data_IF_899848359455
#
_entry.id   IF_899848359455
#
_cell.length_a   1.000
_cell.length_b   1.000
_cell.length_c   1.000
_cell.angle_alpha   90.00
_cell.angle_beta   90.00
_cell.angle_gamma   90.00
#
_symmetry.space_group_name_H-M   'P 1'
#
loop_
_entity.id
_entity.type
_entity.pdbx_description
1 polymer ?
#
# COMPACT_ATOMS: atom_id res chain seq x y z
N UNK A 1 8.32 -12.74 6.49
CA UNK A 1 7.80 -11.83 5.12
C UNK A 1 6.94 -12.90 4.42
N UNK A 2 6.01 -12.96 4.35
CA UNK A 2 4.88 -13.62 3.51
C UNK A 2 5.04 -13.53 2.20
N UNK A 3 5.59 -14.56 1.21
CA UNK A 3 5.58 -14.63 -0.11
C UNK A 3 4.44 -15.02 -0.93
N UNK A 4 3.76 -14.32 -1.94
CA UNK A 4 3.14 -14.50 -2.55
C UNK A 4 2.91 -14.83 -4.25
N UNK A 5 2.57 -16.22 -4.66
CA UNK A 5 2.69 -16.16 -6.10
C UNK A 5 1.08 -15.71 -6.53
N UNK A 6 1.02 -14.52 -7.55
CA UNK A 6 0.18 -13.61 -7.75
C UNK A 6 -0.71 -14.49 -8.59
N UNK A 7 -0.14 -15.45 -9.33
CA UNK A 7 -0.80 -16.25 -10.25
C UNK A 7 -1.60 -17.07 -9.86
N UNK A 8 -1.52 -17.54 -9.01
CA UNK A 8 -2.24 -18.56 -7.99
C UNK A 8 -3.73 -17.71 -7.09
N UNK A 9 -4.98 -18.71 -6.96
CA UNK A 9 -5.84 -18.30 -6.10
C UNK A 9 -5.54 -18.89 -4.97
N UNK A 10 -4.78 -19.99 -4.65
CA UNK A 10 -4.86 -20.68 -3.21
C UNK A 10 -3.39 -20.02 -2.91
N UNK A 11 -2.54 -19.64 -3.32
CA UNK A 11 -1.48 -18.46 -2.60
C UNK A 11 -2.33 -17.41 -2.29
N UNK A 12 -3.18 -16.54 -2.70
CA UNK A 12 -4.01 -15.35 -2.03
C UNK A 12 -4.65 -15.97 -0.90
N UNK A 13 -5.56 -17.09 -1.09
CA UNK A 13 -5.85 -17.28 0.08
C UNK A 13 -4.86 -17.63 1.72
N UNK A 14 -3.77 -18.15 1.19
CA UNK A 14 -3.02 -18.62 1.91
C UNK A 14 -2.20 -17.46 2.82
N UNK A 15 -2.02 -16.27 2.17
CA UNK A 15 -1.27 -14.47 2.39
C UNK A 15 -2.47 -14.10 3.22
N UNK A 16 -3.88 -13.94 3.43
CA UNK A 16 -4.59 -13.77 4.08
C UNK A 16 -4.99 -14.54 4.93
N UNK A 17 -4.58 -16.11 5.42
CA UNK A 17 -4.68 -16.83 6.72
C UNK A 17 -3.77 -16.10 7.39
N UNK A 18 -2.33 -15.91 6.53
CA UNK A 18 -0.82 -15.74 7.21
C UNK A 18 -1.26 -14.39 7.52
N UNK A 19 -1.73 -13.71 6.92
CA UNK A 19 -1.84 -12.20 7.64
C UNK A 19 -2.68 -11.73 8.50
N UNK A 20 -3.77 -12.46 9.12
CA UNK A 20 -4.89 -13.03 9.78
C UNK A 20 -3.89 -13.05 11.18
N UNK A 21 -3.24 -14.35 10.96
CA UNK A 21 -2.17 -15.13 12.04
C UNK A 21 -1.68 -13.98 12.90
N UNK A 22 -0.96 -13.32 11.92
CA UNK A 22 0.49 -12.04 12.01
C UNK A 22 -0.23 -11.22 13.14
N UNK A 23 -1.67 -10.59 12.67
CA UNK A 23 -2.51 -9.85 13.39
C UNK A 23 -2.69 -10.48 14.99
N UNK A 24 -3.21 -11.07 14.69
CA UNK A 24 -3.74 -12.10 16.23
C UNK A 24 -2.28 -12.26 16.60
N UNK A 25 -1.55 -12.51 16.36
CA UNK A 25 -0.05 -12.06 17.18
C UNK A 25 0.64 -10.97 17.99
N UNK A 26 -0.36 -9.55 17.69
CA UNK A 26 0.04 -8.43 17.68
C UNK A 26 0.97 -7.62 16.47
N UNK A 27 1.36 -8.81 15.71
CA UNK A 27 2.35 -8.01 14.66
C UNK A 27 1.74 -7.53 13.84
N UNK A 28 2.42 -5.99 13.49
CA UNK A 28 2.05 -4.66 12.33
C UNK A 28 2.14 -5.58 11.23
N UNK A 29 1.87 -5.09 9.94
CA UNK A 29 1.73 -5.32 8.55
C UNK A 29 1.66 -4.12 8.22
N UNK A 30 3.17 -4.21 6.94
CA UNK A 30 2.97 -3.22 5.90
C UNK A 30 2.49 -3.49 4.34
N UNK A 31 1.80 -3.13 3.86
CA UNK A 31 1.25 -3.33 2.73
C UNK A 31 0.88 -2.40 2.00
N UNK A 32 1.58 -2.36 0.49
CA UNK A 32 1.57 -1.59 -0.37
C UNK A 32 0.17 -2.05 -1.44
N UNK A 33 -0.82 -1.18 -1.26
CA UNK A 33 -2.08 -1.50 -2.00
C UNK A 33 -2.16 -1.58 -3.37
N UNK A 34 -1.29 -0.84 -4.18
CA UNK A 34 -1.10 -0.32 -5.44
C UNK A 34 -1.10 -1.52 -6.08
N UNK A 35 -0.41 -2.77 -5.35
CA UNK A 35 0.02 -4.10 -5.72
C UNK A 35 0.62 -3.66 -6.95
N UNK A 36 1.65 -2.71 -8.08
CA UNK A 36 2.08 -3.03 -9.16
C UNK A 36 2.93 -1.59 -9.00
N UNK A 37 4.09 -1.07 -9.83
CA UNK A 37 4.57 0.14 -9.87
C UNK A 37 3.89 0.54 -11.15
N UNK A 38 3.56 1.85 -10.80
CA UNK A 38 2.54 2.82 -11.91
C UNK A 38 3.78 3.27 -13.06
N UNK A 39 2.80 3.73 -13.90
CA UNK A 39 3.95 4.23 -14.96
C UNK A 39 4.20 5.17 -14.80
N UNK A 40 5.14 6.02 -15.24
CA UNK A 40 5.79 7.34 -15.18
C UNK A 40 4.77 8.30 -14.97
N UNK A 41 3.83 8.53 -15.93
CA UNK A 41 2.82 9.48 -15.64
C UNK A 41 1.79 9.82 -15.04
N UNK A 42 1.77 8.36 -14.29
CA UNK A 42 0.53 8.40 -13.05
C UNK A 42 1.61 8.84 -11.56
N UNK A 43 0.96 9.73 -11.06
CA UNK A 43 1.47 9.87 -9.95
C UNK A 43 1.00 8.57 -8.51
N UNK A 44 -0.20 8.32 -7.98
CA UNK A 44 -0.66 6.85 -7.50
C UNK A 44 -1.91 5.99 -8.27
N UNK A 45 -1.12 4.80 -8.59
CA UNK A 45 -2.12 4.34 -8.96
C UNK A 45 -3.64 3.41 -8.19
N UNK A 46 -4.40 3.21 -8.50
CA UNK A 46 -5.71 2.42 -8.14
C UNK A 46 -5.39 1.49 -6.60
N UNK A 47 -6.51 1.73 -5.65
CA UNK A 47 -5.47 0.93 -4.74
C UNK A 47 -6.66 -0.42 -4.64
N UNK A 48 -5.78 -2.01 -4.09
CA UNK A 48 -6.77 -2.71 -3.91
C UNK A 48 -7.37 -3.11 -2.46
N UNK A 49 -8.15 -3.87 -3.01
CA UNK A 49 -9.34 -3.51 -1.51
C UNK A 49 -8.95 -4.20 -0.71
N UNK A 50 -7.95 -5.53 -0.68
CA UNK A 50 -7.90 -6.72 0.15
C UNK A 50 -7.04 -6.49 1.40
N UNK A 51 -5.83 -5.22 1.44
CA UNK A 51 -5.59 -4.26 2.82
C UNK A 51 -6.47 -3.63 3.70
N UNK A 52 -7.83 -3.19 3.00
CA UNK A 52 -8.76 -2.70 3.60
C UNK A 52 -9.62 -3.22 4.28
N UNK A 53 -10.19 -4.61 3.50
CA UNK A 53 -11.16 -5.77 4.28
C UNK A 53 -10.40 -6.26 5.40
N UNK A 54 -9.05 -6.56 5.19
CA UNK A 54 -7.99 -7.33 6.65
C UNK A 54 -8.05 -6.68 7.61
N UNK A 55 -7.92 -5.08 7.38
CA UNK A 55 -8.05 -4.12 8.67
C UNK A 55 -9.56 -4.06 9.40
N UNK A 56 -10.68 -3.50 8.40
CA UNK A 56 -12.19 -3.52 9.04
C UNK A 56 -12.36 -5.32 9.67
N UNK A 57 -12.17 -6.24 9.16
CA UNK A 57 -12.75 -7.92 9.24
C UNK A 57 -11.74 -7.88 10.90
N UNK A 58 -10.28 -7.47 10.88
CA UNK A 58 -9.60 -7.47 12.42
C UNK A 58 -10.07 -6.43 13.57
N UNK A 59 -10.78 -4.84 12.73
CA UNK A 59 -10.70 -3.87 13.44
C UNK A 59 -9.43 -3.28 13.91
N UNK A 60 -8.44 -3.36 12.85
CA UNK A 60 -7.04 -3.24 13.07
C UNK A 60 -6.85 -1.79 12.24
N UNK A 61 -6.38 -0.92 13.62
CA UNK A 61 -6.39 0.70 12.67
C UNK A 61 -5.44 0.80 11.80
N UNK A 62 -5.28 1.95 10.75
CA UNK A 62 -4.59 1.56 9.34
C UNK A 62 -4.17 3.06 9.75
N UNK A 63 -2.63 2.76 9.56
CA UNK A 63 -2.01 4.22 9.42
C UNK A 63 -1.28 4.56 7.99
N UNK A 64 -1.81 5.32 6.94
CA UNK A 64 -1.27 5.87 6.30
C UNK A 64 0.26 5.67 6.08
N UNK A 65 0.88 5.72 5.47
CA UNK A 65 2.61 6.04 5.04
C UNK A 65 2.52 6.53 3.47
N UNK A 66 2.78 8.15 3.11
CA UNK A 66 3.39 8.39 2.07
C UNK A 66 5.08 8.43 1.76
N UNK A 67 5.80 7.61 0.92
CA UNK A 67 6.97 7.72 0.35
C UNK A 67 7.06 9.24 -0.57
N UNK A 68 7.56 10.10 0.09
CA UNK A 68 7.50 11.56 -0.74
C UNK A 68 8.78 11.36 -1.83
N UNK A 69 9.88 11.03 -1.80
CA UNK A 69 10.81 11.00 -2.70
C UNK A 69 10.91 9.78 -3.76
N UNK A 70 10.21 8.56 -3.84
CA UNK A 70 10.46 7.31 -4.12
C UNK A 70 10.48 7.29 -5.61
N UNK A 71 10.23 7.54 -6.32
CA UNK A 71 9.82 8.32 -7.63
C UNK A 71 10.58 9.27 -8.56
N UNK A 72 11.61 10.10 -7.24
CA UNK A 72 12.30 10.82 -7.97
C UNK A 72 13.46 10.29 -7.50
N UNK A 73 13.76 9.36 -6.43
CA UNK A 73 15.43 8.46 -6.23
C UNK A 73 15.50 7.32 -6.84
N UNK A 74 14.55 6.72 -7.43
CA UNK A 74 13.88 5.48 -8.22
C UNK A 74 13.02 5.37 -9.21
N UNK A 75 12.97 6.07 -10.29
CA UNK A 75 12.01 6.11 -11.22
C UNK A 75 12.52 4.56 -11.96
N UNK A 76 11.44 4.06 -11.95
CA UNK A 76 11.49 2.73 -12.37
C UNK A 76 10.28 2.81 -13.79
N UNK A 77 11.03 2.60 -14.66
CA UNK A 77 10.67 2.50 -16.12
C UNK A 77 10.09 1.21 -16.86
N UNK A 78 9.29 0.67 -17.32
CA UNK A 78 9.42 -0.44 -17.75
C UNK A 78 10.52 -1.25 -18.79
N UNK A 79 11.29 -1.81 -18.10
CA UNK A 79 12.47 -2.10 -18.93
C UNK A 79 13.83 -2.15 -18.06
N UNK A 80 13.69 -1.37 -16.50
CA UNK A 80 14.25 -1.80 -15.59
C UNK A 80 15.54 -0.93 -15.80
N UNK A 81 16.54 -1.24 -15.45
CA UNK A 81 18.26 -0.43 -15.65
C UNK A 81 18.49 -0.64 -16.75
N UNK A 82 17.84 -1.48 -18.22
CA UNK A 82 17.93 -1.46 -19.37
C UNK A 82 17.17 -0.37 -20.13
N UNK A 83 16.46 0.52 -19.32
CA UNK A 83 15.64 1.26 -20.10
C UNK A 83 15.94 2.58 -19.45
N UNK A 84 17.55 2.65 -19.30
CA UNK A 84 17.77 4.03 -18.81
C UNK A 84 17.30 5.15 -17.67
N UNK A 85 16.63 4.10 -16.37
CA UNK A 85 15.84 4.84 -15.49
C UNK A 85 17.03 4.92 -14.70
N UNK A 86 17.94 6.08 -14.25
CA UNK A 86 18.34 6.61 -13.81
C UNK A 86 18.18 6.90 -11.84
N UNK A 87 18.77 5.83 -11.07
CA UNK A 87 18.79 6.15 -9.65
C UNK A 87 19.22 7.44 -9.25
N UNK A 88 19.06 8.10 -8.40
CA UNK A 88 19.65 9.41 -8.08
C UNK A 88 19.66 9.37 -6.24
N UNK A 89 21.27 9.53 -5.65
CA UNK A 89 21.47 10.08 -3.90
C UNK A 89 20.52 10.73 -3.85
N UNK A 90 19.99 10.89 -2.59
CA UNK A 90 19.38 11.76 -1.84
C UNK A 90 18.47 11.23 -0.70
N UNK A 91 17.73 12.70 -0.29
CA UNK A 91 17.06 12.28 1.06
C UNK A 91 15.79 11.07 0.42
N UNK A 92 15.14 9.93 1.04
CA UNK A 92 13.98 9.24 1.22
C UNK A 92 13.59 9.21 2.36
N UNK A 93 12.27 10.94 2.39
CA UNK A 93 11.11 10.94 3.56
C UNK A 93 9.94 10.05 3.21
N UNK A 94 9.43 10.05 4.67
CA UNK A 94 8.28 9.16 5.00
C UNK A 94 7.77 10.09 5.78
N UNK A 95 6.38 10.07 5.39
CA UNK A 95 5.62 11.19 5.83
C UNK A 95 4.38 10.07 6.77
N UNK A 96 4.43 9.86 8.26
CA UNK A 96 3.32 9.03 9.06
C UNK A 96 1.98 9.90 9.07
N UNK A 97 0.53 9.23 8.62
CA UNK A 97 -0.26 10.21 9.25
C UNK A 97 -0.61 9.16 10.20
N UNK A 98 -1.85 10.17 10.87
CA UNK A 98 -2.97 9.49 12.28
C UNK A 98 -3.96 7.88 11.67
N UNK A 99 -3.47 7.49 12.91
CA UNK A 99 -3.95 6.31 12.66
C UNK A 99 -5.67 6.46 12.25
N UNK A 100 -6.17 5.86 11.24
CA UNK A 100 -7.91 5.91 11.10
C UNK A 100 -8.46 4.12 12.02
N UNK A 101 -9.09 4.80 12.71
CA UNK A 101 -9.93 3.43 13.59
C UNK A 101 -10.67 3.09 12.89
N UNK A 102 -11.20 1.53 12.49
CA UNK A 102 -11.87 0.73 12.08
C UNK A 102 -13.01 0.20 12.78
N UNK A 103 -12.69 0.21 14.22
CA UNK A 103 -13.42 -0.58 15.02
C UNK A 103 -14.67 -0.70 14.78
N UNK A 104 -15.41 0.09 14.10
CA UNK A 104 -17.15 0.40 14.04
C UNK A 104 -16.94 0.18 12.17
N UNK A 105 -16.27 0.34 11.62
CA UNK A 105 -16.55 0.01 10.41
C UNK A 105 -17.00 -1.37 10.07
N UNK A 106 -18.27 -1.27 8.77
CA UNK A 106 -18.30 -2.89 8.24
C UNK A 106 -17.89 -2.92 6.76
N UNK A 107 -18.22 -4.09 6.07
CA UNK A 107 -16.86 -4.31 4.35
C UNK A 107 -18.06 -3.31 3.95
N UNK A 108 -19.23 -3.12 3.70
CA UNK A 108 -19.78 -1.61 3.02
C UNK A 108 -18.72 -0.43 3.28
N UNK A 109 -18.14 -0.19 4.00
CA UNK A 109 -17.45 1.04 4.38
C UNK A 109 -15.73 0.96 3.80
N UNK A 110 -15.15 -0.52 3.13
CA UNK A 110 -14.34 -0.85 2.52
C UNK A 110 -13.59 0.17 1.32
N UNK A 111 -14.61 0.57 0.58
CA UNK A 111 -14.46 1.71 -0.58
C UNK A 111 -14.13 2.98 -0.43
N UNK A 112 -15.13 3.37 0.78
CA UNK A 112 -14.83 4.40 1.48
C UNK A 112 -13.47 4.46 2.03
N UNK A 113 -13.13 3.86 2.67
CA UNK A 113 -11.87 3.72 3.53
C UNK A 113 -10.84 3.79 2.57
N UNK A 114 -10.82 3.08 1.89
CA UNK A 114 -9.95 2.78 0.22
C UNK A 114 -9.24 4.42 -0.36
N UNK A 115 -10.41 5.09 -0.61
CA UNK A 115 -10.78 5.86 -1.44
C UNK A 115 -9.72 7.21 -0.30
N UNK A 116 -10.52 7.61 1.29
CA UNK A 116 -9.86 8.01 1.74
C UNK A 116 -8.74 8.28 2.06
N UNK A 117 -7.65 7.12 2.36
CA UNK A 117 -6.50 6.57 2.31
C UNK A 117 -5.97 6.91 1.25
N UNK A 118 -6.21 7.02 0.37
CA UNK A 118 -5.52 7.06 -1.01
C UNK A 118 -5.90 8.61 -1.38
N UNK A 119 -7.02 9.48 -1.22
CA UNK A 119 -6.83 10.47 -1.32
C UNK A 119 -5.66 11.20 0.28
N UNK A 120 -5.81 11.11 0.76
CA UNK A 120 -4.54 11.20 2.18
C UNK A 120 -3.22 11.01 1.34
N UNK A 121 -3.18 10.06 0.84
CA UNK A 121 -0.86 10.01 0.11
C UNK A 121 -1.34 10.78 -1.21
N UNK A 122 -2.23 10.95 -2.11
CA UNK A 122 -2.07 11.41 -3.19
C UNK A 122 -2.07 12.95 -3.21
N UNK A 123 -2.91 13.82 -1.97
CA UNK A 123 -2.47 15.55 -1.45
C UNK A 123 -1.15 15.20 -1.32
N UNK A 124 -0.27 14.64 -0.57
CA UNK A 124 0.93 14.78 -0.35
C UNK A 124 2.15 14.39 -1.39
N UNK A 125 1.68 13.65 -1.96
CA UNK A 125 2.61 13.31 -3.15
C UNK A 125 2.44 14.65 -4.75
N UNK A 126 0.36 15.40 -4.81
CA UNK A 126 0.59 16.13 -5.51
C UNK A 126 1.64 18.09 -4.93
N UNK A 127 1.69 17.64 -3.44
CA UNK A 127 2.03 18.91 -2.71
C UNK A 127 3.52 18.90 -3.03
N UNK A 128 4.48 17.69 -2.82
CA UNK A 128 6.18 17.83 -3.24
C UNK A 128 6.42 17.72 -4.63
#
# INVERSE_FOLDING_TARGET
MILVDRSSNESKKNVFKQTEKKLKEGISIVIFPEGTVPSLDVILGPFKHGAFSIAIDHKTPIVPMTFLDNKKRFPWSYGGLLAGSKGSPGRLRVKIHDPIITKNMTRKDVNTLCNKVRAIILSDLEST
#
